data_IF_390359002149
#
_entry.id   IF_390359002149
#
_cell.length_a   1.000
_cell.length_b   1.000
_cell.length_c   1.000
_cell.angle_alpha   90.00
_cell.angle_beta   90.00
_cell.angle_gamma   90.00
#
_symmetry.space_group_name_H-M   'P 1'
#
loop_
_entity.id
_entity.type
_entity.pdbx_description
1 polymer ?
#
# COMPACT_ATOMS: atom_id res chain seq x y z
N UNK A 1 10.84 26.15 24.75
CA UNK A 1 10.61 25.95 23.59
C UNK A 1 10.29 24.43 23.08
N UNK A 2 8.80 23.96 22.90
CA UNK A 2 8.76 22.18 23.82
C UNK A 2 8.75 21.47 22.11
N UNK A 3 9.96 20.83 22.50
CA UNK A 3 9.90 19.96 21.12
C UNK A 3 8.57 19.03 20.42
N UNK A 4 8.26 19.34 19.44
CA UNK A 4 7.57 19.07 18.34
C UNK A 4 7.87 17.81 18.43
N UNK A 5 8.06 16.57 18.80
CA UNK A 5 8.10 15.07 18.83
C UNK A 5 7.32 14.07 17.96
N UNK A 6 7.91 13.73 16.83
CA UNK A 6 7.00 12.98 16.13
C UNK A 6 6.51 11.60 17.06
N UNK A 7 5.45 10.97 16.97
CA UNK A 7 4.92 9.50 17.54
C UNK A 7 4.98 8.79 16.33
N UNK A 8 6.49 8.23 16.18
CA UNK A 8 7.22 7.33 15.28
C UNK A 8 6.43 5.73 15.28
N UNK A 9 6.14 5.20 16.59
CA UNK A 9 5.64 4.42 16.51
C UNK A 9 4.17 4.15 16.12
N UNK A 10 3.48 5.60 16.09
CA UNK A 10 1.66 5.86 15.23
C UNK A 10 2.01 5.68 13.89
N UNK A 11 3.08 7.00 13.38
CA UNK A 11 3.36 6.76 11.94
C UNK A 11 3.51 4.98 11.20
N UNK A 12 4.30 4.29 12.24
CA UNK A 12 4.48 2.92 11.59
C UNK A 12 3.71 2.03 11.84
N UNK A 13 2.77 2.51 12.85
CA UNK A 13 1.35 1.87 12.86
C UNK A 13 0.23 1.72 11.21
N UNK A 14 0.23 3.09 11.18
CA UNK A 14 -0.65 3.95 9.67
C UNK A 14 0.22 3.18 8.90
N UNK A 15 1.54 2.99 8.53
CA UNK A 15 2.05 2.09 7.42
C UNK A 15 1.07 0.65 7.84
N UNK A 16 1.18 0.30 8.82
CA UNK A 16 1.10 -1.41 8.72
C UNK A 16 -0.63 -1.31 8.10
N UNK A 17 -1.41 -0.28 8.32
CA UNK A 17 -2.67 -0.06 7.81
C UNK A 17 -2.89 -0.17 6.40
N UNK A 18 -2.10 0.49 5.66
CA UNK A 18 -1.42 0.50 4.32
C UNK A 18 -1.23 -0.65 3.80
N UNK A 19 -0.41 -1.65 4.31
CA UNK A 19 -0.19 -3.16 3.57
C UNK A 19 -1.04 -3.88 3.83
N UNK A 20 -2.35 -3.95 5.12
CA UNK A 20 -3.56 -4.38 5.46
C UNK A 20 -4.51 -4.37 3.93
N UNK A 21 -4.52 -3.11 3.66
CA UNK A 21 -5.22 -2.81 2.02
C UNK A 21 -4.52 -3.43 1.34
N UNK A 22 -3.43 -3.57 1.41
CA UNK A 22 -2.57 -3.72 -0.01
C UNK A 22 -2.84 -5.63 0.06
N UNK A 23 -2.47 -5.85 1.24
CA UNK A 23 -2.58 -7.52 0.66
C UNK A 23 -4.54 -7.44 0.85
N UNK A 24 -5.05 -7.20 1.14
CA UNK A 24 -6.81 -7.57 0.35
C UNK A 24 -7.01 -7.17 -1.07
N UNK A 25 -6.04 -6.39 -1.30
CA UNK A 25 -6.30 -5.63 -2.83
C UNK A 25 -5.87 -6.83 -3.17
N UNK A 26 -4.47 -7.63 -2.78
CA UNK A 26 -3.72 -8.56 -3.85
C UNK A 26 -4.42 -10.44 -3.65
N UNK A 27 -5.42 -10.49 -2.50
CA UNK A 27 -6.11 -11.16 -2.24
C UNK A 27 -7.09 -11.37 -3.61
N UNK A 28 -7.91 -10.13 -3.55
CA UNK A 28 -9.19 -9.17 -4.52
C UNK A 28 -8.54 -9.51 -6.09
N UNK A 29 -7.38 -9.27 -6.63
CA UNK A 29 -6.77 -9.54 -7.84
C UNK A 29 -6.31 -10.84 -7.54
N UNK A 30 -5.76 -11.90 -7.43
CA UNK A 30 -5.74 -13.32 -7.40
C UNK A 30 -7.25 -14.20 -7.45
N UNK A 31 -8.05 -13.90 -6.87
CA UNK A 31 -9.35 -14.14 -7.09
C UNK A 31 -10.35 -14.00 -8.84
N UNK A 32 -9.88 -12.43 -8.74
CA UNK A 32 -10.46 -11.95 -10.57
C UNK A 32 -9.81 -12.44 -11.47
N UNK A 33 -8.54 -12.56 -11.32
CA UNK A 33 -7.82 -13.03 -12.46
C UNK A 33 -7.98 -14.74 -12.82
N UNK A 34 -8.31 -15.87 -11.68
CA UNK A 34 -9.11 -16.96 -11.99
C UNK A 34 -10.10 -16.61 -12.65
N UNK A 35 -10.82 -15.85 -13.07
CA UNK A 35 -12.35 -15.88 -13.20
C UNK A 35 -12.02 -15.84 -15.18
N UNK A 36 -12.70 -17.03 -15.85
CA UNK A 36 -12.67 -16.97 -17.27
C UNK A 36 -13.78 -16.29 -18.00
N UNK A 37 -13.70 -15.26 -18.49
CA UNK A 37 -14.92 -15.09 -19.54
C UNK A 37 -14.55 -14.73 -20.77
N UNK A 38 -15.50 -14.77 -21.75
CA UNK A 38 -15.23 -14.42 -22.99
C UNK A 38 -16.36 -15.17 -23.80
N UNK A 39 -16.08 -14.59 -25.12
CA UNK A 39 -17.30 -15.68 -26.36
C UNK A 39 -17.51 -16.67 -26.66
N UNK A 40 -16.36 -17.20 -26.09
CA UNK A 40 -16.38 -18.64 -26.23
C UNK A 40 -17.03 -19.51 -24.79
N UNK A 41 -17.13 -18.80 -23.51
CA UNK A 41 -18.13 -19.15 -22.58
C UNK A 41 -19.57 -18.99 -22.79
N UNK A 42 -19.78 -17.45 -23.19
CA UNK A 42 -20.79 -16.84 -23.82
C UNK A 42 -21.81 -17.34 -24.44
N UNK A 43 -21.25 -18.23 -25.79
CA UNK A 43 -22.09 -18.78 -26.94
C UNK A 43 -21.89 -17.52 -27.69
N UNK A 44 -22.08 -18.34 -29.04
CA UNK A 44 -22.58 -17.27 -30.50
C UNK A 44 -22.78 -16.52 -30.41
N UNK A 45 -24.02 -16.43 -29.45
CA UNK A 45 -25.00 -15.15 -29.74
C UNK A 45 -24.95 -13.68 -28.88
N UNK A 46 -24.09 -14.47 -27.66
CA UNK A 46 -23.29 -13.58 -26.42
C UNK A 46 -21.72 -13.55 -26.92
N UNK A 47 -21.03 -13.47 -27.71
CA UNK A 47 -19.73 -13.47 -28.14
C UNK A 47 -19.10 -12.09 -27.30
N UNK A 48 -20.09 -11.16 -28.18
CA UNK A 48 -19.68 -9.56 -28.21
C UNK A 48 -19.56 -9.58 -26.23
N UNK A 49 -21.04 -9.65 -26.08
CA UNK A 49 -21.15 -9.10 -24.32
C UNK A 49 -19.96 -10.33 -23.73
N UNK A 50 -19.81 -11.23 -24.30
CA UNK A 50 -19.23 -12.23 -22.98
C UNK A 50 -17.42 -11.48 -23.61
N UNK A 51 -16.93 -10.96 -24.09
CA UNK A 51 -15.46 -9.96 -24.42
C UNK A 51 -15.68 -8.80 -24.06
N UNK A 52 -16.97 -8.21 -23.60
CA UNK A 52 -17.09 -6.78 -23.41
C UNK A 52 -17.18 -6.94 -20.82
N UNK A 53 -17.68 -8.31 -20.90
CA UNK A 53 -17.02 -8.43 -19.44
C UNK A 53 -15.67 -8.88 -19.35
N UNK A 54 -15.57 -9.54 -19.74
CA UNK A 54 -14.13 -10.03 -20.45
C UNK A 54 -12.90 -8.58 -19.93
N UNK A 55 -13.35 -7.46 -21.03
CA UNK A 55 -12.84 -6.06 -20.65
C UNK A 55 -12.70 -5.57 -19.55
N UNK A 56 -14.17 -5.13 -19.38
CA UNK A 56 -14.62 -4.97 -18.18
C UNK A 56 -13.88 -5.00 -16.64
N UNK A 57 -13.71 -6.78 -16.43
CA UNK A 57 -13.00 -7.31 -15.34
C UNK A 57 -11.49 -7.28 -15.63
N UNK A 58 -10.84 -7.05 -16.48
CA UNK A 58 -9.15 -6.72 -17.15
C UNK A 58 -9.17 -5.24 -16.76
N UNK A 59 -9.66 -4.65 -16.92
CA UNK A 59 -9.91 -3.23 -16.26
C UNK A 59 -9.83 -2.80 -15.12
N UNK A 60 -10.62 -3.25 -14.12
CA UNK A 60 -11.10 -3.48 -12.76
C UNK A 60 -9.76 -4.29 -12.26
N UNK A 61 -9.45 -4.90 -12.53
CA UNK A 61 -7.91 -5.82 -12.10
C UNK A 61 -6.48 -4.76 -12.26
N UNK A 62 -6.60 -4.04 -13.34
CA UNK A 62 -5.70 -3.29 -13.45
C UNK A 62 -6.32 -1.87 -12.31
N UNK A 63 -7.12 -1.25 -12.66
CA UNK A 63 -7.12 -0.59 -11.35
C UNK A 63 -6.79 -0.87 -9.85
N UNK A 64 -7.53 -2.13 -9.12
CA UNK A 64 -6.79 -2.77 -8.30
C UNK A 64 -5.50 -2.59 -8.03
N UNK A 65 -4.43 -3.02 -9.19
CA UNK A 65 -3.54 -3.33 -9.13
C UNK A 65 -2.23 -2.16 -9.06
N UNK A 66 -3.32 -0.86 -9.91
CA UNK A 66 -2.28 0.16 -9.31
C UNK A 66 -2.82 0.90 -7.67
N UNK A 67 -4.04 0.59 -7.23
CA UNK A 67 -3.93 0.77 -6.01
C UNK A 67 -3.13 0.07 -4.74
N UNK A 68 -2.85 -1.40 -5.35
CA UNK A 68 -1.67 -2.08 -4.50
C UNK A 68 -0.64 -1.45 -4.33
N UNK A 69 -0.58 -1.68 -5.49
CA UNK A 69 0.54 -0.70 -5.97
C UNK A 69 1.34 1.09 -4.95
N UNK A 70 0.18 1.70 -4.97
CA UNK A 70 0.33 2.63 -3.76
C UNK A 70 0.33 2.62 -3.06
N UNK A 71 -0.92 1.77 -2.01
CA UNK A 71 -0.78 1.53 -0.93
C UNK A 71 0.54 1.15 -0.22
N UNK A 72 1.62 0.42 -1.53
CA UNK A 72 2.81 0.20 -0.64
C UNK A 72 3.76 0.84 -0.64
N UNK A 73 3.51 2.04 -1.94
CA UNK A 73 4.24 2.85 -1.97
C UNK A 73 4.42 3.87 -0.59
N UNK A 74 3.14 4.30 -0.21
CA UNK A 74 3.00 5.22 0.96
C UNK A 74 3.22 4.64 2.15
N UNK A 75 3.50 3.52 2.65
CA UNK A 75 3.35 2.34 3.62
C UNK A 75 5.54 2.53 3.34
N UNK A 76 5.87 2.29 2.48
CA UNK A 76 7.22 2.52 2.19
C UNK A 76 7.45 3.77 2.91
N UNK A 77 7.18 5.07 2.45
CA UNK A 77 7.28 6.24 2.29
C UNK A 77 7.21 6.73 3.55
N UNK A 78 6.02 6.27 4.48
CA UNK A 78 5.87 6.72 6.18
C UNK A 78 7.02 5.61 7.02
N UNK A 79 7.41 4.41 6.49
CA UNK A 79 8.42 3.98 7.05
C UNK A 79 9.91 4.92 7.06
N UNK A 80 9.74 5.21 5.87
CA UNK A 80 11.86 5.77 5.47
C UNK A 80 11.57 7.28 6.11
N UNK A 81 10.14 7.72 6.50
CA UNK A 81 10.06 9.13 7.47
C UNK A 81 9.45 9.06 8.20
N UNK A 82 9.46 7.81 9.10
CA UNK A 82 9.50 7.57 10.54
C UNK A 82 10.67 6.90 10.58
N UNK A 83 11.70 6.35 10.22
CA UNK A 83 12.88 5.61 10.35
C UNK A 83 14.18 7.46 10.65
N UNK A 84 13.71 8.04 9.65
CA UNK A 84 14.62 8.97 9.57
C UNK A 84 14.81 10.22 10.79
N UNK A 85 13.15 10.13 11.48
CA UNK A 85 12.80 11.06 12.98
C UNK A 85 13.40 10.22 13.47
N UNK A 86 13.59 8.80 14.37
CA UNK A 86 13.88 8.44 15.00
C UNK A 86 15.51 8.33 15.14
N UNK A 87 16.03 8.04 13.88
CA UNK A 87 17.30 8.82 13.99
C UNK A 87 17.88 9.99 14.33
N UNK A 88 17.43 11.22 14.02
CA UNK A 88 17.60 12.11 14.09
C UNK A 88 17.27 12.99 15.83
N UNK A 89 15.95 11.97 16.77
CA UNK A 89 15.68 11.31 18.00
C UNK A 89 17.50 11.31 18.90
N UNK A 90 17.75 10.25 18.24
CA UNK A 90 18.78 9.49 18.81
C UNK A 90 19.63 10.17 18.62
N UNK A 91 20.06 11.24 17.39
CA UNK A 91 21.21 12.01 17.69
C UNK A 91 21.34 12.81 18.60
N UNK A 92 19.86 13.82 18.96
CA UNK A 92 19.76 14.70 19.51
C UNK A 92 19.81 14.62 20.90
N UNK A 93 19.18 12.78 21.59
CA UNK A 93 19.66 12.62 23.12
C UNK A 93 21.07 12.32 23.32
N UNK A 94 21.71 11.49 21.71
CA UNK A 94 23.35 11.12 21.82
C UNK A 94 24.14 12.93 22.17
N UNK A 95 23.82 13.95 21.77
CA UNK A 95 24.38 15.15 21.92
C UNK A 95 24.09 15.80 23.48
N UNK A 96 22.65 15.54 23.94
CA UNK A 96 22.31 16.55 25.34
C UNK A 96 23.33 15.56 25.98
N UNK A 97 22.98 13.98 26.13
CA UNK A 97 23.82 13.36 27.40
C UNK A 97 25.37 13.35 27.38
N UNK A 98 26.10 13.83 26.24
CA UNK A 98 27.27 14.15 25.70
C UNK A 98 27.55 15.93 26.62
N UNK A 99 27.15 16.97 26.15
CA UNK A 99 27.03 18.02 27.03
C UNK A 99 26.70 17.63 28.17
N UNK A 100 25.60 16.87 29.05
CA UNK A 100 25.49 17.38 30.45
C UNK A 100 26.44 16.28 30.91
N UNK A 101 27.27 15.40 31.03
CA UNK A 101 28.16 14.62 31.54
C UNK A 101 29.72 15.42 31.06
N UNK A 102 29.93 16.87 30.66
CA UNK A 102 30.77 18.07 30.92
C UNK A 102 30.70 18.82 31.93
#
# INVERSE_FOLDING_TARGET
MGETSINVAGVRGVAGEFDSVADELQKAITQLRGLSFGGASAGQWHTAKGDDVRNGLHEVVTHLENWHRTNTAIAEQLRATAQRYADRDAKNKARLAAANGR
#
